data_IF_310078731020
#
_entry.id   IF_310078731020
#
_cell.length_a   1.000
_cell.length_b   1.000
_cell.length_c   1.000
_cell.angle_alpha   90.00
_cell.angle_beta   90.00
_cell.angle_gamma   90.00
#
_symmetry.space_group_name_H-M   'P 1'
#
loop_
_entity.id
_entity.type
_entity.pdbx_description
1 polymer ?
#
# COMPACT_ATOMS: atom_id res chain seq x y z
N UNK A 1 8.43 24.83 -61.13
CA UNK A 1 8.96 23.30 -60.29
C UNK A 1 8.52 22.90 -58.89
N UNK A 2 7.70 22.03 -59.14
CA UNK A 2 6.97 21.87 -57.56
C UNK A 2 7.77 20.59 -57.55
N UNK A 3 8.08 20.94 -55.86
CA UNK A 3 9.22 19.67 -55.14
C UNK A 3 7.87 19.05 -54.52
N UNK A 4 7.65 17.45 -55.53
CA UNK A 4 6.81 16.70 -53.82
C UNK A 4 7.77 15.79 -53.84
N UNK A 5 8.20 16.12 -52.03
CA UNK A 5 8.76 14.89 -51.44
C UNK A 5 7.39 14.42 -51.17
N UNK A 6 7.36 13.31 -51.07
CA UNK A 6 6.61 12.15 -50.94
C UNK A 6 7.29 11.70 -49.98
N UNK A 7 7.12 11.75 -48.67
CA UNK A 7 8.07 11.55 -47.66
C UNK A 7 7.12 9.59 -46.91
N UNK A 8 7.76 8.74 -48.06
CA UNK A 8 7.76 7.42 -47.48
C UNK A 8 7.48 7.44 -45.99
N UNK A 9 6.42 7.56 -45.35
CA UNK A 9 6.28 6.88 -43.79
C UNK A 9 6.44 5.80 -43.78
N UNK A 10 7.71 5.40 -43.36
CA UNK A 10 8.19 3.95 -43.13
C UNK A 10 7.70 3.42 -41.70
N UNK A 11 6.54 2.47 -41.99
CA UNK A 11 5.95 1.65 -41.46
C UNK A 11 7.22 0.92 -39.91
N UNK A 12 6.52 1.95 -38.91
CA UNK A 12 7.35 1.47 -37.94
C UNK A 12 6.84 0.45 -37.42
N UNK A 13 7.43 -0.82 -37.14
CA UNK A 13 7.08 -2.01 -36.73
C UNK A 13 6.50 -1.73 -34.99
N UNK A 14 5.95 -1.76 -34.88
CA UNK A 14 5.20 -1.70 -33.19
C UNK A 14 5.08 -3.03 -32.54
N UNK A 15 5.82 -3.03 -31.39
CA UNK A 15 6.12 -4.10 -30.35
C UNK A 15 4.45 -4.30 -29.99
N UNK A 16 3.65 -5.43 -30.41
CA UNK A 16 2.46 -6.17 -29.86
C UNK A 16 2.53 -6.59 -28.72
N UNK A 17 2.95 -5.99 -27.32
CA UNK A 17 2.75 -6.40 -25.97
C UNK A 17 1.12 -7.27 -25.85
N UNK A 18 0.69 -7.60 -26.43
CA UNK A 18 -1.00 -7.97 -26.44
C UNK A 18 -0.30 -9.43 -27.14
N UNK A 19 0.27 -9.15 -28.48
CA UNK A 19 1.03 -11.09 -29.05
C UNK A 19 1.61 -11.66 -27.95
N UNK A 20 1.92 -11.44 -26.72
CA UNK A 20 3.00 -12.03 -25.94
C UNK A 20 2.37 -13.29 -24.98
N UNK A 21 2.66 -14.38 -24.48
CA UNK A 21 2.42 -15.06 -23.59
C UNK A 21 2.54 -14.81 -22.24
N UNK A 22 1.25 -14.90 -21.74
CA UNK A 22 1.15 -14.27 -19.91
C UNK A 22 1.86 -14.24 -19.33
N UNK A 23 3.08 -15.02 -19.21
CA UNK A 23 4.32 -15.56 -18.39
C UNK A 23 5.21 -14.67 -18.99
N UNK A 24 5.30 -14.13 -20.51
CA UNK A 24 6.57 -13.39 -20.68
C UNK A 24 5.88 -11.54 -20.30
N UNK A 25 4.39 -11.28 -20.28
CA UNK A 25 4.04 -10.50 -19.96
C UNK A 25 4.10 -9.91 -18.57
N UNK A 26 3.95 -11.15 -17.76
CA UNK A 26 4.24 -10.82 -16.47
C UNK A 26 6.14 -11.05 -15.48
N UNK A 27 7.15 -11.45 -16.64
CA UNK A 27 8.23 -10.98 -16.87
C UNK A 27 8.54 -9.85 -17.06
N UNK A 28 8.20 -9.26 -18.08
CA UNK A 28 8.43 -7.97 -18.13
C UNK A 28 7.77 -6.88 -17.01
N UNK A 29 6.89 -7.18 -16.52
CA UNK A 29 6.20 -6.91 -15.56
C UNK A 29 6.87 -6.56 -14.11
N UNK A 30 7.70 -7.58 -14.12
CA UNK A 30 8.42 -7.61 -13.12
C UNK A 30 9.38 -6.87 -12.98
N UNK A 31 10.32 -6.58 -14.04
CA UNK A 31 11.76 -5.36 -13.82
C UNK A 31 10.61 -3.62 -14.00
N UNK A 32 9.69 -3.57 -13.86
CA UNK A 32 8.62 -2.12 -14.06
C UNK A 32 8.69 -2.17 -12.38
N UNK A 33 8.63 -0.64 -12.19
CA UNK A 33 8.61 -0.15 -10.83
C UNK A 33 6.68 -0.40 -10.70
N UNK A 34 6.01 -0.46 -9.20
CA UNK A 34 5.14 -0.67 -9.07
C UNK A 34 4.42 0.39 -9.94
N UNK A 35 4.26 1.93 -9.66
CA UNK A 35 3.48 3.01 -10.75
C UNK A 35 3.57 2.30 -12.21
N UNK A 36 4.28 2.15 -12.96
CA UNK A 36 4.04 1.76 -14.33
C UNK A 36 3.67 0.75 -14.46
N UNK A 37 3.63 -0.56 -13.73
CA UNK A 37 2.80 -1.62 -13.72
C UNK A 37 1.24 -1.56 -13.66
N UNK A 38 1.12 -0.57 -12.67
CA UNK A 38 -0.67 -0.16 -12.16
C UNK A 38 -1.11 0.64 -13.41
N UNK A 39 -0.09 1.53 -14.38
CA UNK A 39 -0.37 2.30 -15.49
C UNK A 39 -0.42 1.18 -16.54
N UNK A 40 0.24 -0.01 -16.81
CA UNK A 40 0.33 -0.80 -17.62
C UNK A 40 -1.36 -1.45 -17.68
N UNK A 41 -2.23 -1.47 -16.58
CA UNK A 41 -3.43 -2.55 -16.69
C UNK A 41 -4.57 -1.64 -17.45
N UNK A 42 -4.39 -1.42 -18.43
CA UNK A 42 -4.85 -0.79 -19.59
C UNK A 42 -6.23 -1.98 -20.19
N UNK A 43 -6.38 -3.21 -20.23
CA UNK A 43 -6.85 -3.82 -20.17
C UNK A 43 -7.12 -5.15 -19.33
N UNK A 44 -8.27 -6.19 -19.66
CA UNK A 44 -8.45 -7.16 -18.50
C UNK A 44 -7.72 -7.99 -18.45
N UNK A 45 -6.77 -8.59 -20.12
CA UNK A 45 -5.70 -9.63 -19.46
C UNK A 45 -4.72 -8.80 -18.65
N UNK A 46 -4.07 -7.52 -19.14
CA UNK A 46 -3.06 -7.05 -19.00
C UNK A 46 -3.56 -6.84 -16.83
N UNK A 47 -4.62 -6.53 -16.41
CA UNK A 47 -4.91 -5.99 -15.32
C UNK A 47 -5.08 -7.20 -14.46
N UNK A 48 -5.21 -8.72 -14.83
CA UNK A 48 -5.20 -10.13 -14.52
C UNK A 48 -3.79 -10.41 -14.25
N UNK A 49 -2.87 -10.18 -15.29
CA UNK A 49 -1.45 -10.72 -14.95
C UNK A 49 -0.89 -9.88 -14.70
N UNK A 50 -1.02 -8.52 -13.97
CA UNK A 50 -0.58 -7.58 -13.16
C UNK A 50 -1.11 -8.17 -11.47
N UNK A 51 -2.69 -8.38 -11.27
CA UNK A 51 -3.14 -9.11 -10.27
C UNK A 51 -2.47 -10.21 -9.65
N UNK A 52 -2.09 -10.83 -10.45
CA UNK A 52 -1.48 -12.57 -10.23
C UNK A 52 -0.22 -11.99 -9.10
N UNK A 53 0.65 -10.95 -9.25
CA UNK A 53 2.19 -10.33 -9.15
C UNK A 53 2.27 -10.00 -7.76
N UNK A 54 3.50 -10.87 -7.54
CA UNK A 54 3.85 -10.22 -5.91
C UNK A 54 4.47 -9.29 -5.94
N UNK A 55 4.30 -8.37 -4.85
CA UNK A 55 5.07 -7.11 -4.41
C UNK A 55 6.37 -6.58 -3.21
N UNK A 56 7.59 -6.70 -3.39
CA UNK A 56 8.12 -6.65 -2.06
C UNK A 56 8.59 -4.85 -2.37
N UNK A 57 8.18 -4.17 -1.52
CA UNK A 57 8.23 -2.71 -1.35
C UNK A 57 9.14 -2.07 -0.55
N UNK A 58 10.38 -1.65 -0.55
CA UNK A 58 11.14 -1.03 0.61
C UNK A 58 10.65 -0.32 1.55
N UNK A 59 9.68 1.10 0.86
CA UNK A 59 9.15 2.08 1.28
C UNK A 59 8.04 2.01 0.74
N UNK A 60 6.16 2.63 1.32
CA UNK A 60 5.64 3.26 1.12
C UNK A 60 4.88 4.47 2.00
N UNK A 61 5.18 5.43 1.04
CA UNK A 61 4.14 6.42 1.89
C UNK A 61 2.96 7.10 1.39
N UNK A 62 1.78 6.98 2.25
CA UNK A 62 0.33 6.94 2.16
C UNK A 62 -0.20 8.26 2.55
N UNK A 63 -0.19 9.25 2.09
CA UNK A 63 -0.52 10.48 2.13
C UNK A 63 -1.87 11.37 2.33
N UNK A 64 -2.29 12.22 2.97
CA UNK A 64 -3.71 12.37 2.69
C UNK A 64 -4.48 13.38 1.31
N UNK A 65 -3.47 13.16 0.20
CA UNK A 65 -3.57 14.20 -0.47
C UNK A 65 -4.37 13.19 -2.03
N UNK A 66 -4.78 12.17 -1.73
CA UNK A 66 -5.27 10.69 -2.55
C UNK A 66 -6.26 10.72 -2.42
N UNK A 67 -6.71 10.88 -3.94
CA UNK A 67 -8.16 10.84 -5.10
C UNK A 67 -8.44 9.29 -4.83
N UNK A 68 -9.41 9.70 -5.13
CA UNK A 68 -10.57 7.76 -5.57
C UNK A 68 -9.55 7.17 -5.72
N UNK A 69 -8.77 7.24 -6.84
CA UNK A 69 -8.30 6.20 -7.73
C UNK A 69 -6.79 5.22 -6.91
N UNK A 70 -6.35 6.22 -6.29
CA UNK A 70 -5.16 5.67 -5.59
C UNK A 70 -5.84 4.97 -4.38
N UNK A 71 -6.79 4.84 -4.01
CA UNK A 71 -7.59 3.79 -2.80
C UNK A 71 -7.53 2.34 -3.47
N UNK A 72 -7.82 2.24 -4.77
CA UNK A 72 -7.61 0.94 -5.53
C UNK A 72 -6.29 0.53 -5.59
N UNK A 73 -5.67 1.06 -5.67
CA UNK A 73 -4.20 0.87 -5.73
C UNK A 73 -3.65 0.50 -4.53
N UNK A 74 -3.94 1.06 -3.01
CA UNK A 74 -3.50 0.86 -1.91
C UNK A 74 -3.75 -0.66 -1.45
N UNK A 75 -5.29 -0.69 -1.80
CA UNK A 75 -5.78 -2.15 -2.02
C UNK A 75 -4.82 -3.62 -2.33
N UNK A 76 -4.81 -3.12 -3.61
CA UNK A 76 -3.46 -3.80 -4.19
C UNK A 76 -2.56 -3.96 -3.27
N UNK A 77 -1.76 -3.16 -3.08
CA UNK A 77 -0.45 -2.88 -2.25
C UNK A 77 -0.81 -3.32 -0.66
N UNK A 78 -1.80 -3.62 -0.30
CA UNK A 78 -2.38 -4.22 0.59
C UNK A 78 -1.80 -5.40 1.18
N UNK A 79 -3.34 -5.78 0.19
CA UNK A 79 -2.96 -7.32 -0.18
C UNK A 79 -2.30 -8.17 -0.32
N UNK A 80 -1.11 -7.73 -1.58
CA UNK A 80 -0.29 -8.45 -1.97
C UNK A 80 1.16 -8.43 -2.15
N UNK A 81 1.36 -7.18 -1.26
CA UNK A 81 2.78 -6.73 -1.23
C UNK A 81 3.60 -7.29 0.35
N UNK A 82 4.88 -7.64 0.52
CA UNK A 82 5.64 -7.42 1.50
C UNK A 82 6.34 -5.99 1.66
N UNK A 83 6.19 -5.84 3.01
CA UNK A 83 6.31 -4.17 2.79
C UNK A 83 7.45 -4.14 4.08
N UNK A 84 8.79 -3.48 4.44
CA UNK A 84 9.53 -3.30 4.64
C UNK A 84 8.96 -1.70 5.58
N UNK A 85 8.98 -0.98 5.47
CA UNK A 85 8.33 0.61 5.81
C UNK A 85 6.98 1.23 5.04
N UNK A 86 6.04 1.14 6.20
CA UNK A 86 4.97 1.90 5.86
C UNK A 86 4.80 3.40 6.90
N UNK A 87 4.63 4.62 5.86
CA UNK A 87 4.36 5.76 6.51
C UNK A 87 3.07 6.16 6.15
N UNK A 88 2.30 6.12 7.38
CA UNK A 88 1.10 6.75 7.36
C UNK A 88 0.45 7.93 7.60
N UNK A 89 0.33 9.23 6.82
CA UNK A 89 -0.38 10.40 7.07
C UNK A 89 -1.66 10.34 6.66
N UNK A 90 -2.56 10.50 8.10
CA UNK A 90 -4.05 10.56 8.87
C UNK A 90 -4.34 11.93 8.22
N UNK A 91 -5.31 12.24 6.78
CA UNK A 91 -6.25 13.29 6.87
C UNK A 91 -7.08 13.65 7.99
N UNK A 92 -7.25 14.83 7.54
CA UNK A 92 -8.24 15.99 8.52
C UNK A 92 -9.71 15.43 8.35
N UNK A 93 -9.95 14.52 7.45
CA UNK A 93 -11.31 14.38 7.14
C UNK A 93 -11.95 12.91 7.19
N UNK A 94 -13.04 13.40 8.42
CA UNK A 94 -13.71 12.02 8.67
C UNK A 94 -13.61 11.07 7.38
N UNK A 95 -14.16 11.09 6.37
CA UNK A 95 -14.31 10.08 5.44
C UNK A 95 -13.37 9.88 4.93
N UNK A 96 -12.17 10.52 4.72
CA UNK A 96 -10.87 9.76 4.51
C UNK A 96 -10.27 9.07 5.65
N UNK A 97 -10.26 9.43 6.61
CA UNK A 97 -10.02 8.76 7.92
C UNK A 97 -10.46 7.74 7.98
N UNK A 98 -11.70 7.13 7.89
CA UNK A 98 -12.30 5.87 7.85
C UNK A 98 -12.04 4.52 6.80
N UNK A 99 -12.29 5.44 5.35
CA UNK A 99 -11.00 5.10 4.50
C UNK A 99 -9.79 4.26 4.43
N UNK A 100 -9.23 5.44 4.82
CA UNK A 100 -8.02 4.99 5.69
C UNK A 100 -7.70 4.14 6.86
N UNK A 101 -8.57 4.11 7.61
CA UNK A 101 -8.48 2.58 8.59
C UNK A 101 -8.87 1.12 8.26
N UNK A 102 -10.12 1.87 7.08
CA UNK A 102 -10.51 0.67 6.34
C UNK A 102 -9.40 -0.35 5.50
N UNK A 103 -8.69 0.51 4.72
CA UNK A 103 -7.52 -0.44 4.04
C UNK A 103 -6.32 -0.51 4.87
N UNK A 104 -5.98 0.01 5.53
CA UNK A 104 -4.88 -0.38 7.11
C UNK A 104 -5.08 -1.93 6.92
N UNK A 105 -6.21 -2.02 7.60
CA UNK A 105 -6.55 -3.51 8.00
C UNK A 105 -6.45 -4.31 6.59
N UNK A 106 -6.64 -4.23 5.38
CA UNK A 106 -5.61 -4.91 4.82
C UNK A 106 -4.46 -5.25 4.67
N UNK A 107 -3.57 -4.42 5.11
CA UNK A 107 -2.32 -4.64 5.31
C UNK A 107 -1.87 -6.03 5.74
N UNK A 108 -0.99 -6.62 5.33
CA UNK A 108 -0.11 -7.78 5.70
C UNK A 108 1.26 -8.08 5.44
N UNK A 109 2.06 -8.03 6.92
CA UNK A 109 3.41 -8.28 6.84
C UNK A 109 3.87 -7.02 6.80
N UNK A 110 3.76 -5.87 7.68
CA UNK A 110 4.60 -4.57 7.52
C UNK A 110 5.83 -5.38 8.69
N UNK A 111 7.16 -4.73 8.19
CA UNK A 111 8.42 -4.75 9.08
C UNK A 111 8.03 -3.41 10.07
N UNK A 112 7.98 -2.06 9.47
CA UNK A 112 7.78 -1.43 9.93
C UNK A 112 6.96 -0.67 9.74
N UNK A 113 5.79 0.27 10.95
CA UNK A 113 4.82 1.24 10.27
C UNK A 113 4.82 2.80 11.55
N UNK A 114 4.95 4.06 10.30
CA UNK A 114 4.81 4.76 11.00
C UNK A 114 3.62 5.73 10.85
N UNK A 115 2.80 5.91 12.02
CA UNK A 115 1.70 6.44 11.70
C UNK A 115 1.74 7.95 12.11
N UNK A 116 1.34 8.92 11.43
CA UNK A 116 1.84 10.57 11.58
C UNK A 116 -0.41 10.73 11.46
N UNK A 117 -0.20 12.00 12.35
CA UNK A 117 -1.95 12.71 12.46
C UNK A 117 -1.36 14.14 12.73
N UNK A 118 -1.94 15.00 11.97
CA UNK A 118 -1.79 16.34 11.23
C UNK A 118 -1.51 16.98 12.96
N UNK A 119 -2.73 16.22 13.49
CA UNK A 119 -4.04 16.96 15.14
C UNK A 119 -3.72 16.18 16.19
N UNK A 120 -3.21 16.60 17.25
CA UNK A 120 -3.13 15.65 18.62
C UNK A 120 -4.34 15.08 19.10
N UNK A 121 -5.57 15.90 18.49
CA UNK A 121 -6.75 15.73 18.94
C UNK A 121 -7.66 14.60 18.12
N UNK A 122 -7.02 14.61 17.43
CA UNK A 122 -7.22 13.45 16.40
C UNK A 122 -6.88 12.63 16.41
N UNK A 123 -5.72 12.77 16.76
CA UNK A 123 -4.47 11.22 17.16
C UNK A 123 -5.28 10.15 18.11
N UNK A 124 -5.60 10.95 19.02
CA UNK A 124 -6.41 10.69 20.30
C UNK A 124 -7.73 10.28 20.09
N UNK A 125 -8.49 10.96 18.80
CA UNK A 125 -9.84 9.93 18.26
C UNK A 125 -9.67 9.14 17.64
N UNK A 126 -8.71 9.03 17.09
CA UNK A 126 -8.60 7.94 16.05
C UNK A 126 -7.72 6.70 16.51
N UNK A 127 -7.02 7.09 17.32
CA UNK A 127 -6.26 6.37 18.57
C UNK A 127 -6.76 5.15 19.62
N UNK A 128 -8.22 4.82 19.57
CA UNK A 128 -8.52 4.18 20.60
C UNK A 128 -8.05 2.68 20.75
N UNK A 129 -8.09 2.18 21.11
CA UNK A 129 -7.42 0.52 21.77
C UNK A 129 -7.74 -0.27 21.00
N UNK A 130 -9.06 -0.61 20.05
CA UNK A 130 -9.46 -1.32 19.17
C UNK A 130 -8.77 -1.07 17.63
N UNK A 131 -8.11 0.30 17.29
CA UNK A 131 -7.27 0.97 16.62
C UNK A 131 -5.85 0.41 16.14
N UNK A 132 -5.40 0.84 17.55
CA UNK A 132 -4.17 0.57 17.77
C UNK A 132 -3.97 -1.58 17.73
N UNK A 133 -5.07 -2.02 18.33
CA UNK A 133 -4.95 -3.46 18.47
C UNK A 133 -4.99 -4.01 16.32
N UNK A 134 -5.69 -3.32 15.87
CA UNK A 134 -5.71 -3.36 14.52
C UNK A 134 -4.51 -3.43 14.06
N UNK A 135 -3.79 -2.66 14.76
CA UNK A 135 -1.97 -2.06 13.63
C UNK A 135 -1.30 -3.03 13.81
N UNK A 136 -1.51 -3.37 15.75
CA UNK A 136 -0.22 -4.37 16.32
C UNK A 136 -0.34 -5.47 15.98
N UNK A 137 -1.33 -6.04 15.02
CA UNK A 137 -1.26 -7.18 14.36
C UNK A 137 -1.07 -7.47 12.83
N UNK A 138 -1.00 -5.88 12.12
CA UNK A 138 -0.36 -6.23 11.12
C UNK A 138 1.17 -5.77 11.05
N UNK A 139 1.69 -5.03 12.02
CA UNK A 139 3.26 -4.64 11.84
C UNK A 139 3.73 -5.14 12.84
N UNK A 140 5.20 -5.48 12.68
CA UNK A 140 6.19 -6.29 13.73
C UNK A 140 6.62 -4.62 14.75
N UNK A 141 6.81 -3.78 14.15
CA UNK A 141 6.69 -2.52 14.91
C UNK A 141 6.15 -1.30 14.86
N UNK A 142 5.68 -0.59 15.61
CA UNK A 142 4.49 0.76 15.39
C UNK A 142 5.56 1.68 15.97
N UNK A 143 5.83 2.85 15.22
CA UNK A 143 5.77 4.28 15.63
C UNK A 143 4.85 4.90 15.68
N UNK A 144 4.74 5.93 16.61
CA UNK A 144 3.56 6.71 16.78
C UNK A 144 3.86 7.58 17.55
N UNK A 145 4.29 9.04 16.93
CA UNK A 145 4.93 10.29 17.67
C UNK A 145 4.40 11.16 18.89
N UNK A 146 3.00 10.64 18.63
CA UNK A 146 2.03 11.32 19.73
C UNK A 146 1.09 10.38 20.75
N UNK A 147 1.80 9.43 20.75
CA UNK A 147 1.14 8.45 22.10
C UNK A 147 1.07 9.06 23.38
N UNK A 148 0.19 9.57 23.83
CA UNK A 148 0.19 9.65 25.19
C UNK A 148 0.78 8.11 26.27
N UNK A 149 1.32 8.63 27.22
CA UNK A 149 1.87 7.90 28.53
C UNK A 149 1.02 6.89 28.84
N UNK A 150 -0.21 7.28 28.99
CA UNK A 150 -1.33 6.06 29.95
C UNK A 150 -1.71 5.21 28.45
N UNK A 151 -1.57 5.69 27.28
CA UNK A 151 -2.12 4.82 26.23
C UNK A 151 -1.12 4.01 25.66
N UNK A 152 0.21 4.73 26.00
CA UNK A 152 1.18 3.37 25.51
C UNK A 152 1.07 2.31 26.93
N UNK A 153 1.01 2.54 28.44
CA UNK A 153 1.06 1.69 29.26
C UNK A 153 0.02 1.05 29.43
N UNK A 154 -1.93 1.31 28.78
CA UNK A 154 -2.32 0.12 28.33
C UNK A 154 -2.02 -0.68 27.45
N UNK A 155 -1.11 -0.40 26.48
CA UNK A 155 -0.55 -1.14 25.42
C UNK A 155 0.68 -2.31 26.03
N UNK A 156 0.95 -1.84 26.76
CA UNK A 156 1.96 -2.54 27.43
C UNK A 156 1.50 -3.36 28.46
N UNK A 157 0.21 -3.39 29.33
CA UNK A 157 -0.48 -4.18 29.49
C UNK A 157 -1.26 -5.34 28.93
N UNK A 158 -1.96 -5.33 27.89
CA UNK A 158 -2.16 -5.81 27.06
C UNK A 158 -1.34 -6.93 26.40
N UNK A 159 0.05 -6.55 25.97
CA UNK A 159 1.14 -7.39 25.93
C UNK A 159 2.02 -8.03 26.59
N UNK A 160 1.73 -7.74 27.68
CA UNK A 160 2.14 -8.36 28.98
C UNK A 160 1.26 -9.56 29.40
N UNK A 161 0.03 -9.18 29.34
CA UNK A 161 -0.78 -10.32 29.47
C UNK A 161 -0.99 -11.33 28.31
N UNK A 162 -0.86 -11.30 27.09
CA UNK A 162 -0.93 -11.98 25.44
C UNK A 162 0.34 -12.80 26.58
N UNK A 163 1.87 -12.33 26.65
CA UNK A 163 2.97 -13.12 26.80
C UNK A 163 2.39 -13.76 27.64
N UNK A 164 1.72 -13.97 29.29
CA UNK A 164 1.30 -14.69 30.23
C UNK A 164 0.71 -15.71 29.60
N UNK A 165 -0.30 -15.60 29.05
CA UNK A 165 -1.18 -16.39 28.07
C UNK A 165 -0.23 -17.86 27.62
N UNK A 166 0.71 -17.07 26.60
CA UNK A 166 1.42 -17.89 25.68
C UNK A 166 2.69 -18.74 26.87
N UNK A 167 3.01 -18.47 27.34
CA UNK A 167 4.02 -19.04 28.25
C UNK A 167 3.53 -20.01 29.36
N UNK A 168 1.75 -19.93 29.63
CA UNK A 168 1.10 -21.04 30.63
C UNK A 168 0.75 -22.12 28.94
N UNK A 169 0.67 -22.40 28.27
CA UNK A 169 0.54 -22.97 26.92
C UNK A 169 1.69 -24.03 26.12
N UNK A 170 3.06 -24.11 27.27
CA UNK A 170 3.98 -24.96 27.15
C UNK A 170 4.70 -25.58 28.61
#
# INVERSE_FOLDING_TARGET
MGDNCDAEVGKRDYFDLLGLPNEMISHIFSFLPVKDRMRARKNKRLNKIEAESKYYLKRVDIRSDIDSYRFDLMRIIASKSIIGHVTLRFPDSDELIRKFCKIIKEFRNIEELHVHFENEDRAREIMTDSFFLDLSKISTLIYIPCISPEALYQVYKVCKILHSIFETEF
#
